data_IF_460376768622
#
_entry.id   IF_460376768622
#
_cell.length_a   1.000
_cell.length_b   1.000
_cell.length_c   1.000
_cell.angle_alpha   90.00
_cell.angle_beta   90.00
_cell.angle_gamma   90.00
#
_symmetry.space_group_name_H-M   'P 1'
#
loop_
_entity.id
_entity.type
_entity.pdbx_description
1 polymer ?
#
# COMPACT_ATOMS: atom_id res chain seq x y z
N UNK A 1 21.39 6.82 -3.18
CA UNK A 1 20.72 6.55 -1.55
C UNK A 1 21.22 5.88 -0.80
N UNK A 2 21.69 6.89 0.59
CA UNK A 2 22.34 6.35 1.81
C UNK A 2 21.39 5.64 2.68
N UNK A 3 21.56 4.35 2.67
CA UNK A 3 21.01 3.46 3.68
C UNK A 3 22.61 3.19 4.67
N UNK A 4 21.67 3.49 6.45
CA UNK A 4 22.17 3.47 7.54
C UNK A 4 22.31 1.54 7.97
N UNK A 5 23.11 1.10 8.42
CA UNK A 5 23.70 -0.02 8.45
C UNK A 5 23.89 -0.45 9.90
N UNK A 6 23.37 -1.21 10.76
CA UNK A 6 23.06 -1.29 11.97
C UNK A 6 23.38 -3.04 11.92
N UNK A 7 24.66 -3.56 12.45
CA UNK A 7 24.88 -4.71 13.08
C UNK A 7 23.98 -5.55 14.05
N UNK A 8 23.55 -6.87 13.85
CA UNK A 8 21.93 -7.34 14.78
C UNK A 8 22.62 -7.44 15.67
N UNK A 9 23.82 -7.63 16.50
CA UNK A 9 24.62 -7.69 17.56
C UNK A 9 23.66 -6.59 18.22
N UNK A 10 24.20 -5.05 17.76
CA UNK A 10 24.52 -3.68 18.22
C UNK A 10 22.71 -3.55 18.03
N UNK A 11 21.67 -4.02 17.54
CA UNK A 11 20.09 -3.46 17.04
C UNK A 11 19.67 -4.34 18.68
N UNK A 12 19.83 -5.42 18.59
CA UNK A 12 19.71 -6.35 20.03
C UNK A 12 20.26 -5.56 21.30
N UNK A 13 21.74 -5.45 21.48
CA UNK A 13 22.16 -4.57 22.62
C UNK A 13 20.99 -3.81 22.78
N UNK A 14 20.75 -2.34 22.34
CA UNK A 14 19.81 -1.22 21.73
C UNK A 14 18.28 -1.40 22.26
N UNK A 15 17.65 -2.56 22.24
CA UNK A 15 17.27 -3.16 22.54
C UNK A 15 16.38 -3.04 24.01
N UNK A 16 17.99 -3.54 24.74
CA UNK A 16 17.54 -3.65 26.36
C UNK A 16 18.48 -2.04 26.74
N UNK A 17 19.25 -1.72 26.32
CA UNK A 17 20.25 -0.44 26.77
C UNK A 17 19.48 0.84 26.74
N UNK A 18 18.47 1.08 25.24
CA UNK A 18 18.16 2.33 24.72
C UNK A 18 16.65 2.44 24.87
N UNK A 19 16.04 2.73 26.01
CA UNK A 19 14.28 2.88 25.87
C UNK A 19 13.67 3.26 25.07
N UNK A 20 14.34 4.71 24.51
CA UNK A 20 14.32 5.59 23.03
C UNK A 20 14.03 4.90 21.92
N UNK A 21 15.05 3.54 21.54
CA UNK A 21 15.29 3.27 19.92
C UNK A 21 13.95 1.71 20.20
N UNK A 22 13.51 1.05 21.64
CA UNK A 22 12.50 0.35 21.63
C UNK A 22 11.37 0.86 21.59
N UNK A 23 11.17 2.49 22.19
CA UNK A 23 9.76 2.73 22.21
C UNK A 23 9.53 3.39 20.36
N UNK A 24 10.74 3.41 19.66
CA UNK A 24 10.45 3.57 18.19
C UNK A 24 10.45 2.23 17.34
N UNK A 25 11.03 1.42 17.47
CA UNK A 25 10.97 -0.03 17.33
C UNK A 25 9.56 -0.51 16.77
N UNK A 26 9.61 -0.67 18.58
CA UNK A 26 8.36 -2.21 18.57
C UNK A 26 6.89 -1.38 17.79
N UNK A 27 6.21 0.63 18.62
CA UNK A 27 5.34 0.48 17.28
C UNK A 27 5.73 0.09 15.87
N UNK A 28 6.78 0.40 14.94
CA UNK A 28 7.33 0.21 14.19
C UNK A 28 7.12 -1.45 13.54
N UNK A 29 7.38 -2.21 14.21
CA UNK A 29 7.30 -3.93 13.98
C UNK A 29 5.52 -4.03 14.08
N UNK A 30 5.17 -3.42 15.30
CA UNK A 30 3.71 -3.34 15.49
C UNK A 30 2.77 -3.08 14.22
N UNK A 31 2.97 -2.41 13.64
CA UNK A 31 2.56 -1.55 12.49
C UNK A 31 2.72 -2.57 11.49
N UNK A 32 3.96 -3.18 10.77
CA UNK A 32 4.70 -4.05 10.02
C UNK A 32 3.61 -5.61 10.18
N UNK A 33 3.01 -6.13 11.73
CA UNK A 33 2.41 -7.07 11.72
C UNK A 33 1.17 -6.69 11.28
N UNK A 34 0.56 -5.79 11.94
CA UNK A 34 -0.74 -4.95 11.25
C UNK A 34 -1.08 -5.47 9.47
N UNK A 35 -0.01 -5.04 8.82
CA UNK A 35 0.05 -4.77 7.76
C UNK A 35 -0.20 -6.34 6.91
N UNK A 36 0.86 -7.54 7.34
CA UNK A 36 1.04 -8.38 7.20
C UNK A 36 -0.26 -9.44 7.28
N UNK A 37 -1.24 -8.80 8.40
CA UNK A 37 -2.40 -9.61 8.88
C UNK A 37 -3.26 -8.76 8.09
N UNK A 38 -3.77 -7.95 7.87
CA UNK A 38 -4.47 -7.47 6.77
C UNK A 38 -4.10 -7.37 5.10
N UNK A 39 -3.06 -7.66 4.90
CA UNK A 39 -2.43 -8.77 3.40
C UNK A 39 -2.88 -9.80 3.28
N UNK A 40 -2.49 -10.83 4.78
CA UNK A 40 -3.69 -11.85 5.03
C UNK A 40 -4.93 -12.03 4.44
N UNK A 41 -5.91 -11.74 5.33
CA UNK A 41 -7.06 -11.08 5.06
C UNK A 41 -7.56 -10.69 3.52
N UNK A 42 -7.11 -9.67 3.39
CA UNK A 42 -7.50 -9.24 1.59
C UNK A 42 -7.09 -10.18 0.87
N UNK A 43 -6.08 -11.10 0.77
CA UNK A 43 -5.58 -12.26 0.02
C UNK A 43 -6.84 -13.11 -0.33
N UNK A 44 -7.88 -13.78 1.10
CA UNK A 44 -8.52 -14.48 0.92
C UNK A 44 -10.19 -13.56 0.87
N UNK A 45 -10.66 -12.47 1.09
CA UNK A 45 -11.53 -11.45 0.77
C UNK A 45 -11.73 -11.16 -0.73
N UNK A 46 -10.64 -10.73 -1.28
CA UNK A 46 -10.59 -9.86 -2.44
C UNK A 46 -9.98 -9.95 -3.37
N UNK A 47 -10.27 -9.71 -4.66
CA UNK A 47 -9.67 -9.90 -6.28
C UNK A 47 -8.54 -9.19 -6.26
N UNK A 48 -7.63 -9.43 -6.90
CA UNK A 48 -6.21 -8.32 -7.00
C UNK A 48 -6.89 -6.91 -7.48
N UNK A 49 -8.01 -6.55 -8.44
CA UNK A 49 -8.89 -5.76 -8.65
C UNK A 49 -8.61 -5.09 -7.68
N UNK A 50 -9.94 -5.57 -6.39
CA UNK A 50 -10.43 -4.98 -5.87
C UNK A 50 -9.14 -4.57 -4.14
N UNK A 51 -8.31 -5.80 -3.97
CA UNK A 51 -7.09 -5.02 -3.38
C UNK A 51 -6.06 -4.00 -3.87
N UNK A 52 -6.13 -3.80 -5.28
CA UNK A 52 -5.13 -2.83 -5.73
C UNK A 52 -6.44 -0.90 -5.31
N UNK A 53 -7.82 -1.42 -5.81
CA UNK A 53 -8.52 -0.20 -5.27
C UNK A 53 -8.17 -0.07 -3.41
N UNK A 54 -8.21 -0.97 -3.14
CA UNK A 54 -8.52 -0.88 -1.65
C UNK A 54 -6.91 -0.34 -1.19
N UNK A 55 -5.70 -0.29 -1.81
CA UNK A 55 -4.06 0.17 -1.74
C UNK A 55 -4.48 1.55 -1.75
N UNK A 56 -4.77 1.80 -3.01
CA UNK A 56 -5.48 3.51 -3.54
C UNK A 56 -5.59 4.01 -2.55
N UNK A 57 -7.05 3.91 -1.91
CA UNK A 57 -7.42 4.28 -1.26
C UNK A 57 -7.36 4.89 0.37
N UNK A 58 -6.44 3.56 0.89
CA UNK A 58 -5.14 3.31 2.35
C UNK A 58 -4.50 4.46 2.00
N UNK A 59 -3.65 5.05 1.17
CA UNK A 59 -2.63 5.68 1.09
C UNK A 59 -2.97 7.24 0.58
N UNK A 60 -4.22 7.27 0.34
CA UNK A 60 -4.69 8.88 0.01
C UNK A 60 -4.27 9.67 1.74
N UNK A 61 -3.42 10.67 0.90
CA UNK A 61 -3.75 11.89 1.50
C UNK A 61 -4.40 12.49 2.19
N UNK A 62 -5.50 12.37 3.70
CA UNK A 62 -6.73 13.31 4.29
C UNK A 62 -6.51 14.64 3.36
N UNK A 63 -5.98 15.54 3.47
CA UNK A 63 -5.96 16.84 3.26
C UNK A 63 -6.18 16.78 1.35
N UNK A 64 -5.59 16.04 0.82
CA UNK A 64 -5.50 16.45 -0.92
C UNK A 64 -6.21 15.30 -1.68
N UNK A 65 -6.54 14.22 -1.08
CA UNK A 65 -7.06 12.82 -1.26
C UNK A 65 -5.97 12.66 -2.78
N UNK A 66 -4.87 13.28 -3.03
CA UNK A 66 -4.11 12.18 -3.68
C UNK A 66 -3.03 11.23 -3.07
N UNK A 67 -3.00 10.01 -4.21
CA UNK A 67 -2.10 8.74 -3.37
C UNK A 67 -0.95 9.53 -3.02
N UNK A 68 -0.65 10.05 -2.39
CA UNK A 68 0.75 10.61 -1.88
C UNK A 68 2.10 9.36 -1.50
N UNK A 69 1.63 8.40 -1.02
CA UNK A 69 2.68 7.15 -0.99
C UNK A 69 2.77 6.27 -2.58
N UNK A 70 1.58 6.17 -3.27
CA UNK A 70 1.89 5.43 -4.36
C UNK A 70 2.23 6.09 -5.60
N UNK A 71 2.62 7.38 -5.38
CA UNK A 71 3.66 8.50 -6.00
C UNK A 71 5.00 8.01 -6.26
N UNK A 72 5.56 7.60 -8.08
CA UNK A 72 6.42 7.06 -7.84
C UNK A 72 6.57 5.88 -7.59
N UNK A 73 5.69 4.80 -7.77
CA UNK A 73 5.79 3.46 -7.52
C UNK A 73 5.58 2.88 -8.95
N UNK A 74 6.63 1.44 -9.47
CA UNK A 74 6.67 0.67 -10.19
C UNK A 74 5.40 -0.07 -10.01
N UNK A 75 5.11 -0.52 -11.17
CA UNK A 75 4.03 -1.85 -11.23
C UNK A 75 4.32 -3.33 -10.59
N UNK A 76 5.71 -3.21 -10.40
CA UNK A 76 6.22 -4.22 -9.57
C UNK A 76 6.03 -4.08 -8.01
N UNK A 77 6.64 -2.78 -7.47
CA UNK A 77 5.99 -2.43 -6.28
C UNK A 77 4.99 -2.48 -5.49
N UNK A 78 4.35 -1.84 -6.48
CA UNK A 78 2.18 -2.30 -6.11
C UNK A 78 2.18 -3.54 -6.01
N UNK A 79 2.58 -4.69 -7.24
CA UNK A 79 2.55 -5.79 -7.09
C UNK A 79 2.84 -6.96 -5.73
N UNK A 80 3.86 -6.64 -5.36
CA UNK A 80 4.63 -6.98 -3.67
C UNK A 80 4.06 -6.63 -2.76
N UNK A 81 3.19 -5.36 -2.56
CA UNK A 81 2.33 -4.97 -1.56
C UNK A 81 0.50 -5.50 -1.37
N UNK A 82 -0.16 -5.92 -3.17
CA UNK A 82 -1.20 -6.53 -2.97
C UNK A 82 -0.80 -8.04 -3.23
N UNK A 83 0.23 -8.63 -2.82
CA UNK A 83 0.49 -10.12 -3.50
C UNK A 83 -0.02 -10.74 -4.91
N UNK A 84 0.63 -10.25 -5.56
CA UNK A 84 0.66 -9.64 -7.55
C UNK A 84 1.31 -10.05 -7.88
N UNK A 85 1.17 -9.96 -9.32
CA UNK A 85 2.25 -9.53 -10.48
C UNK A 85 2.29 -8.81 -10.95
N UNK A 86 3.39 -8.18 -11.67
CA UNK A 86 3.79 -6.69 -12.28
C UNK A 86 2.61 -6.56 -13.26
N UNK A 87 2.55 -7.75 -14.54
CA UNK A 87 1.44 -7.61 -15.40
C UNK A 87 -0.11 -7.94 -15.31
N UNK A 88 -0.11 -8.38 -13.91
CA UNK A 88 -1.78 -8.26 -13.18
C UNK A 88 -2.26 -6.81 -12.94
N UNK A 89 -1.20 -6.53 -12.31
CA UNK A 89 -1.16 -5.07 -12.03
C UNK A 89 -1.29 -4.09 -12.72
N UNK A 90 -0.38 -3.95 -14.03
CA UNK A 90 -0.36 -3.03 -15.43
C UNK A 90 -2.07 -3.50 -15.66
N UNK A 91 -2.82 -4.24 -15.57
CA UNK A 91 -3.43 -4.82 -16.68
C UNK A 91 -5.28 -3.76 -15.96
N UNK A 92 -4.79 -3.79 -14.53
CA UNK A 92 -6.00 -3.29 -13.48
C UNK A 92 -5.72 -2.19 -13.84
N UNK A 93 -4.77 -1.64 -13.25
CA UNK A 93 -4.42 -0.28 -13.44
C UNK A 93 -5.03 0.55 -14.90
N UNK A 94 -4.71 -0.04 -15.78
CA UNK A 94 -5.23 0.77 -17.45
C UNK A 94 -6.79 0.46 -17.35
N UNK A 95 -7.27 -0.94 -16.27
CA UNK A 95 -8.72 -1.26 -16.70
C UNK A 95 -9.28 0.06 -16.24
N UNK A 96 -8.74 0.61 -14.89
CA UNK A 96 -8.80 1.77 -14.03
C UNK A 96 -8.70 3.02 -14.76
N UNK A 97 -7.78 2.76 -15.71
CA UNK A 97 -7.92 4.85 -16.60
C UNK A 97 -8.69 4.68 -17.63
N UNK A 98 -9.44 3.53 -18.39
CA UNK A 98 -10.66 3.16 -19.35
C UNK A 98 -11.52 3.62 -19.02
N UNK A 99 -11.61 3.00 -17.34
CA UNK A 99 -13.11 3.68 -16.89
C UNK A 99 -13.34 4.92 -16.35
N UNK A 100 -12.31 5.41 -16.34
CA UNK A 100 -12.25 7.31 -15.60
C UNK A 100 -11.96 7.53 -14.19
N UNK A 101 -11.75 6.37 -13.43
CA UNK A 101 -11.35 6.14 -11.66
C UNK A 101 -10.01 6.83 -11.75
N UNK A 102 -8.86 6.60 -12.52
CA UNK A 102 -7.61 7.63 -12.34
C UNK A 102 -6.98 7.63 -13.54
N UNK A 103 -6.12 8.61 -13.51
CA UNK A 103 -4.99 8.94 -14.69
C UNK A 103 -3.94 8.78 -13.97
N UNK A 104 -2.58 8.17 -15.05
CA UNK A 104 -1.15 7.90 -14.18
C UNK A 104 -0.40 8.55 -15.79
N UNK A 105 0.29 9.53 -15.22
CA UNK A 105 1.27 10.12 -15.76
C UNK A 105 2.52 9.73 -15.14
N UNK A 106 3.80 9.60 -15.68
CA UNK A 106 5.28 9.57 -15.32
C UNK A 106 5.59 9.30 -13.70
N UNK A 107 4.96 7.60 -13.83
CA UNK A 107 4.68 7.04 -12.07
C UNK A 107 4.04 8.52 -11.21
N UNK A 108 3.51 9.37 -11.57
CA UNK A 108 1.92 9.93 -10.56
C UNK A 108 0.69 9.07 -10.91
N UNK A 109 0.01 8.97 -9.84
CA UNK A 109 -1.21 8.88 -10.24
C UNK A 109 -2.20 9.49 -9.54
N UNK A 110 -3.15 9.75 -10.08
CA UNK A 110 -4.09 10.76 -10.18
C UNK A 110 -5.56 10.25 -9.99
N UNK A 111 -6.43 9.99 -8.61
CA UNK A 111 -7.75 9.80 -8.62
C UNK A 111 -8.33 10.86 -9.47
N UNK A 112 -9.60 10.18 -9.97
CA UNK A 112 -10.31 11.58 -11.18
C UNK A 112 -11.60 11.51 -10.45
N UNK A 113 -12.11 10.30 -9.65
CA UNK A 113 -13.24 9.88 -8.95
C UNK A 113 -13.38 9.03 -8.22
N UNK A 114 -13.63 9.91 -6.63
CA UNK A 114 -13.01 8.90 -5.62
C UNK A 114 -14.98 8.37 -5.39
N UNK A 115 -15.35 9.07 -5.65
CA UNK A 115 -17.22 8.60 -5.26
C UNK A 115 -17.19 7.01 -6.10
N UNK A 116 -16.69 7.24 -7.41
CA UNK A 116 -16.99 5.73 -8.41
C UNK A 116 -16.23 4.68 -7.58
N UNK A 117 -15.07 5.03 -7.28
CA UNK A 117 -14.10 3.92 -6.28
C UNK A 117 -14.05 3.78 -5.43
N UNK A 118 -14.75 4.56 -4.72
CA UNK A 118 -15.72 4.11 -3.30
C UNK A 118 -16.84 2.65 -3.72
N UNK A 119 -17.84 2.96 -4.45
CA UNK A 119 -18.98 2.86 -5.22
C UNK A 119 -18.32 1.56 -5.64
N UNK A 120 -17.33 1.55 -6.08
CA UNK A 120 -16.94 0.03 -6.60
C UNK A 120 -16.64 -1.07 -5.94
N UNK A 121 -15.84 -0.56 -4.45
CA UNK A 121 -15.49 -0.83 -3.57
C UNK A 121 -16.51 -1.65 -2.56
N UNK A 122 -17.91 -0.66 -2.62
CA UNK A 122 -18.72 -1.77 -1.77
C UNK A 122 -20.09 -2.55 -2.71
N UNK A 123 -19.73 -2.45 -3.50
CA UNK A 123 -20.45 -3.47 -4.87
C UNK A 123 -19.99 -4.79 -4.66
N UNK A 124 -19.03 -5.19 -4.58
CA UNK A 124 -18.24 -6.31 -5.09
C UNK A 124 -18.71 -7.48 -3.67
N UNK A 125 -18.69 -7.34 -2.44
CA UNK A 125 -19.31 -8.17 -2.06
C UNK A 125 -20.32 -7.41 -0.79
N UNK A 126 -22.13 -7.77 -1.16
CA UNK A 126 -22.95 -7.44 0.38
C UNK A 126 -22.69 -8.45 1.16
N UNK A 127 -21.80 -8.01 2.45
CA UNK A 127 -22.19 -9.32 3.63
C UNK A 127 -23.35 -9.12 3.71
#
# INVERSE_FOLDING_TARGET
MSAIELPMEKARMWLHTNPAFNQMLLPYIAGQMRSLERLSSSLSLYDTSERLMHLIIDNLDPATHQPTLLNNLSATEIAKMIGSVRQVVERNLKSFQKEGLLERSRKQLQIKDLKLLKEKIQHIFPI
#
